data_IF_434399359871
#
_entry.id   IF_434399359871
#
_cell.length_a   1.000
_cell.length_b   1.000
_cell.length_c   1.000
_cell.angle_alpha   90.00
_cell.angle_beta   90.00
_cell.angle_gamma   90.00
#
_symmetry.space_group_name_H-M   'P 1'
#
loop_
_entity.id
_entity.type
_entity.pdbx_description
1 polymer ?
#
# COMPACT_ATOMS: atom_id res chain seq x y z
N UNK A 1 1.23 -8.00 -10.35
CA UNK A 1 0.96 -8.14 -11.62
C UNK A 1 -0.95 -7.32 -11.62
N UNK A 2 -1.36 -7.31 -12.45
CA UNK A 2 -2.86 -6.74 -12.62
C UNK A 2 -3.37 -7.97 -13.11
N UNK A 3 -4.32 -8.84 -12.01
CA UNK A 3 -4.99 -9.74 -12.07
C UNK A 3 -5.76 -9.75 -12.97
N UNK A 4 -5.62 -9.79 -14.11
CA UNK A 4 -7.11 -9.83 -15.38
C UNK A 4 -7.20 -8.15 -15.75
N UNK A 5 -6.27 -7.01 -15.39
CA UNK A 5 -7.29 -6.06 -15.52
C UNK A 5 -8.27 -5.59 -14.80
N UNK A 6 -8.71 -6.63 -13.75
CA UNK A 6 -10.22 -5.86 -13.19
C UNK A 6 -10.30 -4.31 -12.29
N UNK A 7 -10.14 -3.80 -13.39
CA UNK A 7 -11.05 -2.32 -12.22
C UNK A 7 -11.50 -2.35 -11.73
N UNK A 8 -12.18 -2.40 -10.45
CA UNK A 8 -12.93 -2.42 -9.74
C UNK A 8 -13.97 -1.18 -9.78
N UNK A 9 -14.86 -1.39 -9.53
CA UNK A 9 -15.75 -0.10 -9.99
C UNK A 9 -15.56 0.76 -8.24
N UNK A 10 -15.23 1.98 -8.65
CA UNK A 10 -15.01 2.94 -7.35
C UNK A 10 -13.35 2.62 -6.38
N UNK A 11 -12.87 1.61 -7.51
CA UNK A 11 -11.69 1.59 -6.33
C UNK A 11 -10.41 1.69 -7.25
N UNK A 12 -10.69 1.76 -8.25
CA UNK A 12 -9.68 1.48 -9.46
C UNK A 12 -9.71 0.56 -9.65
N UNK A 13 -7.85 0.20 -10.50
CA UNK A 13 -7.09 -1.12 -10.53
C UNK A 13 -6.26 -0.77 -9.56
N UNK A 14 -6.12 -2.47 -8.69
CA UNK A 14 -5.08 -2.72 -7.86
C UNK A 14 -3.40 -3.57 -8.56
N UNK A 15 -2.21 -2.94 -8.10
CA UNK A 15 -1.69 -3.47 -8.64
C UNK A 15 -0.63 -4.24 -6.94
N UNK A 16 -0.53 -5.53 -6.95
CA UNK A 16 -0.23 -5.75 -5.52
C UNK A 16 1.26 -6.46 -6.44
N UNK A 17 2.09 -6.87 -5.06
CA UNK A 17 3.58 -7.33 -5.55
C UNK A 17 3.25 -8.72 -6.04
N UNK A 18 3.99 -9.28 -6.89
CA UNK A 18 4.14 -10.73 -7.57
C UNK A 18 4.84 -11.46 -6.85
N UNK A 19 5.73 -11.31 -6.03
CA UNK A 19 6.09 -11.89 -5.50
C UNK A 19 5.71 -12.02 -4.06
N UNK A 20 4.30 -11.56 -3.30
CA UNK A 20 3.82 -11.40 -1.99
C UNK A 20 3.99 -13.14 -1.39
N UNK A 21 3.76 -13.29 -0.32
CA UNK A 21 3.90 -14.56 -0.12
C UNK A 21 2.31 -15.41 0.02
N UNK A 22 1.37 -14.46 -0.55
CA UNK A 22 -0.12 -15.55 -0.40
C UNK A 22 -0.39 -15.91 -1.59
N UNK A 23 0.62 -15.76 -2.95
CA UNK A 23 0.87 -15.97 -3.88
C UNK A 23 1.57 -17.75 -4.55
N UNK A 24 2.63 -17.80 -2.92
CA UNK A 24 3.28 -19.30 -3.35
C UNK A 24 2.67 -19.83 -2.22
N UNK A 25 1.62 -19.75 -1.34
CA UNK A 25 0.55 -20.68 -0.79
C UNK A 25 1.04 -20.54 0.93
N UNK A 26 1.73 -19.24 1.13
CA UNK A 26 2.28 -18.72 1.87
C UNK A 26 0.69 -18.74 3.12
N UNK A 27 -0.03 -18.15 4.43
CA UNK A 27 -0.77 -18.14 5.14
C UNK A 27 -0.77 -15.93 5.01
N UNK A 28 -1.55 -15.58 4.27
CA UNK A 28 -1.59 -14.32 4.07
C UNK A 28 -1.61 -13.45 5.42
N UNK A 29 -0.74 -12.66 5.68
CA UNK A 29 -0.75 -11.83 6.44
C UNK A 29 -1.01 -10.15 6.14
N UNK A 30 0.02 -9.32 5.60
CA UNK A 30 0.02 -8.03 5.01
C UNK A 30 0.07 -8.21 3.35
N UNK A 31 -0.40 -7.32 2.97
CA UNK A 31 0.27 -7.00 1.57
C UNK A 31 -0.08 -5.09 1.65
N UNK A 32 1.16 -4.61 1.04
CA UNK A 32 0.80 -3.24 0.52
C UNK A 32 0.47 -3.33 -0.84
N UNK A 33 -0.71 -2.51 -1.39
CA UNK A 33 -1.30 -2.40 -2.93
C UNK A 33 -1.24 -1.18 -2.95
N UNK A 34 -0.62 -1.07 -4.16
CA UNK A 34 -0.87 0.65 -4.89
C UNK A 34 -2.04 0.43 -5.78
N UNK A 35 -2.94 1.57 -5.93
CA UNK A 35 -4.27 1.53 -6.68
C UNK A 35 -3.81 2.26 -7.64
N UNK A 36 -4.39 2.21 -9.32
CA UNK A 36 -3.90 3.31 -10.54
C UNK A 36 -5.91 3.36 -11.10
N UNK A 37 -5.93 4.84 -10.95
CA UNK A 37 -7.19 5.14 -11.66
C UNK A 37 -7.16 6.36 -12.50
N UNK A 38 -7.75 6.72 -13.47
CA UNK A 38 -7.81 7.60 -14.43
C UNK A 38 -8.63 8.76 -13.74
N UNK A 39 -8.11 9.22 -13.29
CA UNK A 39 -9.02 10.60 -12.31
C UNK A 39 -9.15 12.15 -12.48
N UNK A 40 -8.55 12.06 -13.99
CA UNK A 40 -8.72 12.78 -14.29
C UNK A 40 -9.55 13.24 -15.92
N UNK A 41 -9.73 11.57 -16.23
CA UNK A 41 -10.83 11.61 -16.91
C UNK A 41 -9.82 11.56 -18.65
N UNK A 42 -9.01 11.74 -18.67
CA UNK A 42 -7.79 11.61 -20.00
C UNK A 42 -7.63 10.47 -20.46
N UNK A 43 -8.16 9.23 -19.37
CA UNK A 43 -7.79 7.94 -20.27
C UNK A 43 -6.63 7.06 -20.02
N UNK A 44 -5.85 8.20 -19.10
CA UNK A 44 -4.29 7.50 -18.51
C UNK A 44 -4.48 7.22 -17.67
N UNK A 45 -4.08 6.08 -16.68
CA UNK A 45 -4.29 5.85 -15.17
C UNK A 45 -3.18 6.20 -14.67
N UNK A 46 -3.24 7.11 -13.22
CA UNK A 46 -2.23 7.09 -12.75
C UNK A 46 -2.18 6.65 -10.94
N UNK A 47 -0.87 6.12 -10.67
CA UNK A 47 -0.99 6.11 -9.29
C UNK A 47 -1.79 7.33 -8.38
N UNK A 48 -2.82 6.53 -7.33
CA UNK A 48 -3.75 7.34 -6.86
C UNK A 48 -3.88 7.48 -5.28
N UNK A 49 -3.56 5.67 -4.93
CA UNK A 49 -3.64 5.30 -3.39
C UNK A 49 -2.24 4.55 -3.50
N UNK A 50 -1.59 4.30 -1.52
CA UNK A 50 -1.29 3.12 -1.42
C UNK A 50 -2.35 2.64 -0.49
N UNK A 51 -2.33 1.76 -0.15
CA UNK A 51 -3.02 0.69 0.77
C UNK A 51 -2.36 0.03 1.47
N UNK A 52 -2.41 -0.46 2.90
CA UNK A 52 -1.90 -1.78 3.54
C UNK A 52 -2.70 -2.42 4.00
N UNK A 53 -3.02 -3.25 3.40
CA UNK A 53 -4.16 -4.47 3.96
C UNK A 53 -3.41 -5.84 4.40
N UNK A 54 -3.85 -5.44 5.87
CA UNK A 54 -3.37 -6.29 6.73
C UNK A 54 -4.50 -7.06 8.42
N UNK A 55 -4.08 -7.85 8.10
CA UNK A 55 -4.90 -9.44 9.36
C UNK A 55 -5.25 -8.92 10.45
N UNK A 56 -6.31 -9.16 10.72
CA UNK A 56 -6.76 -8.90 12.53
C UNK A 56 -5.49 -9.90 13.20
N UNK A 57 -5.60 -11.31 12.63
CA UNK A 57 -4.18 -11.80 12.89
C UNK A 57 -3.01 -11.25 12.98
N UNK A 58 -2.55 -10.55 12.40
CA UNK A 58 -1.44 -10.21 12.11
C UNK A 58 -1.08 -9.08 13.58
N UNK A 59 -2.00 -8.67 13.55
CA UNK A 59 -2.13 -7.40 14.93
C UNK A 59 -2.35 -8.52 15.94
N UNK A 60 -2.90 -9.59 16.12
CA UNK A 60 -3.07 -9.84 17.66
C UNK A 60 -2.19 -10.93 17.83
N UNK A 61 -0.99 -11.78 16.96
CA UNK A 61 -0.38 -13.01 16.90
C UNK A 61 1.32 -12.51 16.66
N UNK A 62 1.07 -11.49 15.70
CA UNK A 62 2.15 -11.71 14.76
C UNK A 62 2.97 -9.90 15.05
N UNK A 63 2.60 -9.22 15.39
CA UNK A 63 2.71 -7.99 15.72
C UNK A 63 3.67 -7.43 16.90
N UNK A 64 5.05 -7.39 16.91
CA UNK A 64 5.81 -7.00 18.04
C UNK A 64 6.40 -5.81 18.11
N UNK A 65 5.95 -4.78 18.94
CA UNK A 65 6.21 -3.79 19.03
C UNK A 65 6.09 -2.67 17.87
N UNK A 66 7.01 -1.97 17.25
CA UNK A 66 6.97 -1.26 16.14
C UNK A 66 7.45 -1.66 14.79
N UNK A 67 6.82 -2.24 13.87
CA UNK A 67 7.33 -2.69 12.37
C UNK A 67 7.00 -1.79 11.49
N UNK A 68 8.57 -1.38 10.36
CA UNK A 68 8.37 -0.27 9.77
C UNK A 68 8.82 -1.23 8.71
N UNK A 69 8.20 -0.60 7.27
CA UNK A 69 8.12 -1.45 6.00
C UNK A 69 8.40 -0.15 4.71
N UNK A 70 9.37 -0.55 4.14
CA UNK A 70 9.45 0.43 2.95
C UNK A 70 8.66 0.22 1.96
N UNK A 71 8.16 1.70 1.48
CA UNK A 71 6.74 2.12 0.28
C UNK A 71 7.81 2.07 -1.25
N UNK A 72 7.36 0.94 -2.01
CA UNK A 72 8.19 1.03 -3.30
C UNK A 72 7.97 2.61 -4.07
N UNK A 73 8.96 3.22 -4.27
CA UNK A 73 8.85 4.84 -5.08
C UNK A 73 9.12 4.46 -6.22
N UNK A 74 8.06 5.20 -7.58
CA UNK A 74 8.46 4.97 -8.93
C UNK A 74 9.33 6.18 -9.19
N UNK A 75 9.99 5.60 -10.16
CA UNK A 75 10.69 6.16 -10.88
C UNK A 75 10.99 8.14 -11.39
N UNK A 76 9.46 7.88 -11.63
CA UNK A 76 9.03 9.45 -12.36
C UNK A 76 7.65 9.79 -11.35
N UNK A 77 7.61 10.60 -10.93
CA UNK A 77 6.51 11.29 -10.11
C UNK A 77 5.66 12.37 -11.04
N UNK A 78 4.30 12.17 -11.49
CA UNK A 78 4.29 13.25 -12.61
C UNK A 78 3.35 14.13 -11.84
N UNK A 79 3.30 14.53 -10.71
CA UNK A 79 2.65 15.84 -10.38
C UNK A 79 3.55 16.11 -8.76
N UNK A 80 4.10 17.43 -8.58
CA UNK A 80 4.87 17.80 -7.59
C UNK A 80 4.06 17.40 -6.39
N UNK A 81 4.90 16.97 -5.36
CA UNK A 81 3.96 16.65 -3.74
C UNK A 81 4.79 16.23 -2.85
N UNK A 82 4.10 15.77 -1.80
CA UNK A 82 4.92 15.11 -0.63
C UNK A 82 4.26 13.37 -0.66
N UNK A 83 5.15 12.61 -0.94
CA UNK A 83 4.78 11.23 -0.93
C UNK A 83 5.69 9.86 -0.01
N UNK A 84 4.86 9.50 0.75
CA UNK A 84 5.40 8.86 1.54
C UNK A 84 6.26 7.90 1.57
N UNK A 85 7.32 8.21 1.85
CA UNK A 85 8.31 6.52 1.83
C UNK A 85 8.19 5.41 2.70
N UNK A 86 8.05 5.74 3.58
CA UNK A 86 7.63 4.02 4.06
C UNK A 86 6.27 4.51 4.83
N UNK A 87 5.83 3.40 6.03
CA UNK A 87 4.71 2.73 6.73
C UNK A 87 4.84 2.42 8.04
N UNK A 88 4.49 2.48 8.95
CA UNK A 88 4.55 1.79 10.18
C UNK A 88 3.51 1.33 10.71
N UNK A 89 3.47 -0.17 11.68
CA UNK A 89 2.74 -0.84 11.88
C UNK A 89 2.72 -0.75 13.59
N UNK A 90 2.10 -0.37 15.42
CA UNK A 90 2.10 -0.95 15.83
C UNK A 90 1.41 -1.25 16.38
N UNK A 91 0.97 -1.47 18.27
CA UNK A 91 0.69 -1.71 19.39
C UNK A 91 0.53 -0.30 19.87
N UNK A 92 -0.53 0.10 20.25
CA UNK A 92 -0.43 1.53 20.93
C UNK A 92 -0.93 1.00 22.25
N UNK A 93 -1.25 -0.29 22.93
CA UNK A 93 -2.00 -1.13 24.06
C UNK A 93 -3.56 -0.58 24.18
N UNK A 94 -3.80 -1.30 24.79
CA UNK A 94 -5.59 -1.51 25.05
C UNK A 94 -6.16 -1.55 24.40
N UNK A 95 -5.87 -3.08 23.78
CA UNK A 95 -6.40 -3.48 22.06
C UNK A 95 -6.63 -1.92 21.39
N UNK A 96 -5.87 -1.51 20.81
CA UNK A 96 -5.78 -0.67 19.94
C UNK A 96 -4.60 -0.34 18.88
N UNK A 97 -4.61 -0.52 17.78
CA UNK A 97 -3.57 -0.53 17.04
C UNK A 97 -3.72 0.86 15.85
N UNK A 98 -2.36 1.27 15.58
CA UNK A 98 -2.19 2.14 14.17
C UNK A 98 -1.40 1.64 13.15
N UNK A 99 -1.47 1.90 12.12
CA UNK A 99 -0.99 2.15 10.91
C UNK A 99 -0.84 3.13 10.03
N UNK A 100 0.50 3.74 10.11
CA UNK A 100 0.64 5.15 9.66
C UNK A 100 1.34 5.35 8.69
N UNK A 101 1.17 6.03 7.73
CA UNK A 101 2.07 6.49 6.64
C UNK A 101 3.19 7.61 7.40
N UNK A 102 4.84 7.36 6.58
CA UNK A 102 5.85 8.10 7.97
C UNK A 102 6.88 8.67 6.38
N UNK A 103 7.73 9.65 7.04
CA UNK A 103 8.53 10.07 6.05
C UNK A 103 8.20 10.59 4.73
N UNK A 104 7.35 11.01 4.48
CA UNK A 104 7.19 11.78 3.67
C UNK A 104 8.20 12.96 2.69
N UNK A 105 8.48 12.59 1.38
CA UNK A 105 9.21 13.31 1.08
C UNK A 105 8.85 14.40 -0.45
N UNK A 106 9.27 15.30 -0.33
CA UNK A 106 8.93 16.39 -1.42
C UNK A 106 9.49 15.91 -3.01
N UNK A 107 8.72 15.92 -3.98
CA UNK A 107 8.72 15.02 -5.17
C UNK A 107 8.68 16.13 -6.39
N UNK A 108 9.33 16.51 -7.57
CA UNK A 108 8.52 17.06 -8.76
C UNK A 108 8.79 16.24 -9.68
N UNK A 109 7.69 17.24 -11.11
CA UNK A 109 7.45 16.10 -12.22
C UNK A 109 8.88 16.64 -13.06
#
# INVERSE_FOLDING_TARGET
MIEDGAIVPKMGAHLAPTDAPEFDGEEWQETLIWGAADVDGDGEYENNYVEPMITVDYFQNHLDGVEKQDIAQPDVYPKDGYYPTTYTVRDLGDGGYAVVMEEFEERSA
#
